data_IF_023783424215
#
_entry.id   IF_023783424215
#
_cell.length_a   1.000
_cell.length_b   1.000
_cell.length_c   1.000
_cell.angle_alpha   90.00
_cell.angle_beta   90.00
_cell.angle_gamma   90.00
#
_symmetry.space_group_name_H-M   'P 1'
#
loop_
_entity.id
_entity.type
_entity.pdbx_description
1 polymer ?
#
# COMPACT_ATOMS: atom_id res chain seq x y z
N UNK A 1 -10.74 -6.88 -23.00
CA UNK A 1 -9.84 -5.88 -22.57
C UNK A 1 -10.55 -4.32 -22.46
N UNK A 2 -11.30 -4.34 -21.89
CA UNK A 2 -11.95 -2.58 -21.32
C UNK A 2 -13.07 -2.71 -19.80
N UNK A 3 -12.73 -4.29 -19.64
CA UNK A 3 -13.21 -4.33 -18.07
C UNK A 3 -12.18 -4.36 -16.86
N UNK A 4 -11.22 -4.26 -17.49
CA UNK A 4 -10.07 -3.75 -16.05
C UNK A 4 -10.43 -1.94 -15.86
N UNK A 5 -11.55 -1.40 -16.52
CA UNK A 5 -11.14 -0.09 -16.37
C UNK A 5 -12.29 0.10 -15.44
N UNK A 6 -13.21 -0.76 -15.53
CA UNK A 6 -14.81 -0.67 -14.70
C UNK A 6 -14.34 -0.92 -13.20
N UNK A 7 -14.47 0.30 -12.57
CA UNK A 7 -14.33 0.40 -11.33
C UNK A 7 -15.31 -0.44 -10.59
N UNK A 8 -16.28 -1.27 -10.95
CA UNK A 8 -17.02 -1.96 -10.33
C UNK A 8 -16.59 -2.76 -9.76
N UNK A 9 -15.36 -3.97 -9.88
CA UNK A 9 -14.55 -4.52 -8.48
C UNK A 9 -14.10 -4.03 -7.46
N UNK A 10 -13.93 -3.72 -6.24
CA UNK A 10 -12.98 -2.83 -5.59
C UNK A 10 -11.95 -3.70 -6.06
N UNK A 11 -11.41 -3.00 -6.64
CA UNK A 11 -9.44 -3.41 -7.08
C UNK A 11 -8.44 -3.17 -6.03
N UNK A 12 -9.07 -2.50 -4.94
CA UNK A 12 -8.61 -2.15 -3.90
C UNK A 12 -7.52 -2.80 -3.23
N UNK A 13 -7.93 -3.91 -2.92
CA UNK A 13 -6.58 -5.08 -2.32
C UNK A 13 -5.56 -4.98 -3.00
N UNK A 14 -5.51 -5.65 -4.49
CA UNK A 14 -4.62 -5.31 -5.24
C UNK A 14 -4.06 -4.07 -5.75
N UNK A 15 -4.62 -2.68 -5.74
CA UNK A 15 -3.96 -1.80 -6.01
C UNK A 15 -2.49 -1.80 -4.60
N UNK A 16 -2.99 -1.66 -3.39
CA UNK A 16 -2.43 -1.54 -2.14
C UNK A 16 -1.71 -2.59 -2.40
N UNK A 17 -1.15 -3.53 -2.70
CA UNK A 17 -0.49 -4.51 -3.23
C UNK A 17 0.45 -4.06 -4.02
N UNK A 18 0.60 -3.33 -4.77
CA UNK A 18 1.31 -2.97 -6.14
C UNK A 18 1.98 -1.55 -5.51
N UNK A 19 0.98 -0.69 -5.06
CA UNK A 19 1.46 0.77 -4.40
C UNK A 19 2.55 -0.24 -3.19
N UNK A 20 2.34 -0.90 -2.23
CA UNK A 20 3.59 -1.76 -1.48
C UNK A 20 4.93 -2.31 -2.12
N UNK A 21 4.62 -2.87 -2.54
CA UNK A 21 6.04 -3.09 -3.88
C UNK A 21 6.77 -2.14 -4.68
N UNK A 22 5.77 -0.96 -5.07
CA UNK A 22 6.66 0.11 -5.44
C UNK A 22 7.32 0.97 -4.55
N UNK A 23 6.72 1.31 -3.15
CA UNK A 23 6.99 2.24 -2.12
C UNK A 23 8.40 1.39 -1.64
N UNK A 24 9.02 0.01 -1.32
CA UNK A 24 9.61 -0.91 -1.03
C UNK A 24 10.49 -0.69 -1.79
N UNK A 25 10.43 -0.75 -3.51
CA UNK A 25 11.79 -0.67 -4.57
C UNK A 25 12.30 0.85 -4.64
N UNK A 26 11.09 1.76 -4.11
CA UNK A 26 11.69 3.27 -4.17
C UNK A 26 12.13 3.05 -3.06
N UNK A 27 11.81 3.30 -1.53
CA UNK A 27 12.84 3.15 -0.38
C UNK A 27 14.16 2.44 -1.15
N UNK A 28 14.46 1.40 -1.01
CA UNK A 28 15.82 0.61 -1.58
C UNK A 28 16.38 1.17 -3.07
N UNK A 29 15.75 2.00 -3.73
CA UNK A 29 16.40 2.60 -4.60
C UNK A 29 16.73 3.84 -4.37
N UNK A 30 15.93 4.60 -3.37
CA UNK A 30 16.88 5.94 -2.30
C UNK A 30 17.85 5.29 -1.79
N UNK A 31 17.81 4.47 -0.81
CA UNK A 31 18.84 4.25 -0.20
C UNK A 31 20.00 3.75 -0.60
N UNK A 32 20.34 2.94 -1.97
CA UNK A 32 21.24 2.66 -2.67
C UNK A 32 22.04 3.78 -2.93
N UNK A 33 21.15 4.86 -3.53
CA UNK A 33 21.54 5.91 -4.40
C UNK A 33 22.00 7.00 -3.26
N UNK A 34 21.67 6.97 -1.82
CA UNK A 34 22.50 7.85 -0.88
C UNK A 34 23.91 7.22 -0.60
N UNK A 35 23.97 5.71 -0.56
CA UNK A 35 24.91 5.18 -0.02
C UNK A 35 26.41 5.44 -1.45
N UNK A 36 26.03 5.30 -2.84
CA UNK A 36 26.59 5.41 -3.80
C UNK A 36 26.87 7.01 -3.78
N UNK A 37 26.42 7.89 -2.27
CA UNK A 37 26.79 9.46 -3.13
C UNK A 37 27.92 9.75 -1.55
N UNK A 38 28.31 8.46 -0.94
CA UNK A 38 28.64 8.49 0.50
C UNK A 38 27.95 8.63 1.48
N UNK A 39 26.86 8.87 1.63
CA UNK A 39 25.65 8.94 2.36
C UNK A 39 25.48 7.53 3.23
N UNK A 40 26.27 6.68 3.80
CA UNK A 40 25.97 5.61 3.34
C UNK A 40 24.91 4.93 4.81
N UNK A 41 25.13 5.64 5.79
CA UNK A 41 24.28 5.94 7.33
C UNK A 41 22.89 6.45 6.70
N UNK A 42 22.83 7.72 6.38
CA UNK A 42 21.37 8.00 5.54
C UNK A 42 20.52 7.06 4.93
N UNK A 43 21.56 6.46 3.90
CA UNK A 43 21.04 5.71 2.74
C UNK A 43 20.51 4.30 4.06
N UNK A 44 20.72 4.02 4.75
CA UNK A 44 20.60 2.56 5.94
C UNK A 44 19.82 3.32 6.34
N UNK A 45 19.34 4.38 6.81
CA UNK A 45 18.40 4.87 7.38
C UNK A 45 17.10 4.97 6.50
N UNK A 46 16.99 5.45 5.31
CA UNK A 46 15.84 5.33 4.78
C UNK A 46 15.64 4.17 4.17
N UNK A 47 16.52 3.20 3.78
CA UNK A 47 16.02 1.77 3.54
C UNK A 47 15.16 1.49 4.71
N UNK A 48 15.92 1.35 5.95
CA UNK A 48 14.98 1.09 7.30
C UNK A 48 13.80 1.67 7.39
N UNK A 49 13.63 3.20 7.73
CA UNK A 49 12.77 3.76 7.50
C UNK A 49 11.38 4.07 6.86
N UNK A 50 12.30 3.80 5.72
CA UNK A 50 11.15 3.49 4.60
C UNK A 50 10.60 2.04 4.22
N UNK A 51 11.46 0.89 4.65
CA UNK A 51 10.36 -0.02 3.95
C UNK A 51 9.79 0.23 5.67
N UNK A 52 9.18 -0.08 7.11
CA UNK A 52 8.93 0.05 7.83
C UNK A 52 7.89 0.91 7.66
N UNK A 53 8.00 2.44 7.35
CA UNK A 53 7.09 2.93 6.77
C UNK A 53 5.96 2.74 6.25
N UNK A 54 6.76 2.04 5.00
CA UNK A 54 5.51 1.02 3.47
C UNK A 54 4.86 -0.04 4.58
N UNK A 55 5.19 -0.52 4.92
CA UNK A 55 4.35 -1.87 5.98
C UNK A 55 3.34 -1.22 6.83
N UNK A 56 3.93 -0.09 7.38
CA UNK A 56 2.99 0.73 8.57
C UNK A 56 1.21 1.08 7.57
N UNK A 57 1.94 2.00 6.65
CA UNK A 57 1.02 2.61 5.82
C UNK A 57 0.07 1.48 4.94
N UNK A 58 0.87 0.75 4.53
CA UNK A 58 -0.11 -0.59 3.17
C UNK A 58 -1.13 -1.25 4.30
N UNK A 59 -0.84 -1.55 5.76
CA UNK A 59 -1.73 -2.52 6.49
C UNK A 59 -2.74 -1.42 7.12
N UNK A 60 -2.48 -0.14 7.37
CA UNK A 60 -3.54 0.71 8.01
C UNK A 60 -4.92 1.21 6.61
N UNK A 61 -4.03 1.31 5.33
CA UNK A 61 -4.44 1.25 4.44
C UNK A 61 -5.62 0.21 3.83
N UNK A 62 -5.09 -1.24 4.08
CA UNK A 62 -5.77 -2.54 3.99
C UNK A 62 -6.95 -2.59 5.39
N UNK A 63 -6.28 -2.11 5.99
CA UNK A 63 -7.70 -2.41 7.11
C UNK A 63 -8.45 -1.59 7.21
N UNK A 64 -8.34 -0.57 6.59
CA UNK A 64 -9.20 0.85 6.32
C UNK A 64 -10.12 0.36 5.45
N UNK A 65 -9.81 -0.57 4.56
CA UNK A 65 -11.05 -0.78 3.13
C UNK A 65 -11.51 -2.09 3.96
N UNK A 66 -10.83 -2.84 4.57
CA UNK A 66 -11.37 -3.79 5.22
C UNK A 66 -12.65 -3.50 6.14
N UNK A 67 -12.53 -2.45 6.43
CA UNK A 67 -13.46 -1.60 7.29
C UNK A 67 -14.96 -1.90 6.86
N UNK A 68 -14.13 -0.55 5.53
CA UNK A 68 -15.36 -0.55 4.82
C UNK A 68 -16.22 -1.57 4.03
N UNK A 69 -15.49 -2.55 3.70
CA UNK A 69 -16.32 -3.26 3.05
C UNK A 69 -17.29 -4.41 3.82
N UNK A 70 -16.90 -5.00 4.93
CA UNK A 70 -17.61 -4.67 6.34
C UNK A 70 -18.83 -4.08 6.74
N UNK A 71 -18.71 -2.99 6.92
CA UNK A 71 -19.91 -1.65 6.68
C UNK A 71 -21.09 -1.72 5.59
N UNK A 72 -20.64 -1.80 4.58
CA UNK A 72 -20.98 -1.95 3.11
C UNK A 72 -21.89 -3.20 2.86
N UNK A 73 -21.26 -4.29 4.05
CA UNK A 73 -21.87 -5.89 4.17
C UNK A 73 -23.05 -5.32 4.94
N UNK A 74 -23.00 -4.94 6.15
CA UNK A 74 -23.90 -4.95 7.05
C UNK A 74 -25.02 -3.89 6.93
N UNK A 75 -24.93 -2.91 6.10
CA UNK A 75 -25.44 -1.84 5.79
C UNK A 75 -26.75 -2.42 5.20
N UNK A 76 -26.23 -3.63 3.79
CA UNK A 76 -26.99 -4.32 2.69
C UNK A 76 -27.75 -5.42 3.73
N UNK A 77 -27.06 -6.04 4.37
CA UNK A 77 -27.97 -7.09 5.40
C UNK A 77 -28.65 -6.46 5.69
N UNK A 78 -28.82 -5.34 6.61
CA UNK A 78 -30.21 -4.45 7.35
C UNK A 78 -31.41 -4.15 6.19
N UNK A 79 -30.90 -3.69 4.88
CA UNK A 79 -31.83 -3.19 4.33
C UNK A 79 -32.72 -4.45 3.51
N UNK A 80 -31.86 -5.99 3.73
CA UNK A 80 -32.92 -7.16 3.09
C UNK A 80 -33.37 -7.46 4.21
N UNK A 81 -34.25 -6.87 5.22
CA UNK A 81 -34.76 -7.23 6.54
C UNK A 81 -36.13 -6.57 6.81
#
# INVERSE_FOLDING_TARGET
>A
MRDWFMFDKMITPILLRIGFVLAVLGALAAGIASAVNGEVLRGIGIAVFGIVGARISSELLILLFRIHENLVEINHSLKSK
#
